data_IF_895697645513
#
_entry.id   IF_895697645513
#
_cell.length_a   1.000
_cell.length_b   1.000
_cell.length_c   1.000
_cell.angle_alpha   90.00
_cell.angle_beta   90.00
_cell.angle_gamma   90.00
#
_symmetry.space_group_name_H-M   'P 1'
#
loop_
_entity.id
_entity.type
_entity.pdbx_description
1 polymer ?
#
# COMPACT_ATOMS: atom_id res chain seq x y z
N UNK A 1 -15.28 -11.85 -33.34
CA UNK A 1 -14.70 -12.06 -31.75
C UNK A 1 -15.65 -10.85 -30.87
N UNK A 2 -15.97 -11.63 -30.16
CA UNK A 2 -16.58 -11.22 -29.03
C UNK A 2 -15.80 -9.93 -28.38
N UNK A 3 -16.52 -8.95 -28.12
CA UNK A 3 -16.05 -7.73 -27.59
C UNK A 3 -15.24 -8.00 -26.28
N UNK A 4 -13.97 -8.04 -25.49
CA UNK A 4 -13.77 -8.32 -24.01
C UNK A 4 -14.42 -7.28 -23.08
N UNK A 5 -15.25 -8.10 -22.04
CA UNK A 5 -15.75 -7.33 -21.15
C UNK A 5 -14.47 -6.76 -20.43
N UNK A 6 -14.94 -5.38 -19.87
CA UNK A 6 -13.90 -4.16 -19.18
C UNK A 6 -13.41 -5.15 -17.84
N UNK A 7 -13.95 -6.21 -17.28
CA UNK A 7 -13.20 -7.14 -16.38
C UNK A 7 -12.07 -8.28 -17.06
N UNK A 8 -12.06 -8.86 -18.26
CA UNK A 8 -11.44 -9.54 -18.62
C UNK A 8 -10.46 -8.39 -19.39
N UNK A 9 -10.62 -7.21 -19.70
CA UNK A 9 -9.76 -6.10 -20.15
C UNK A 9 -8.71 -5.71 -18.88
N UNK A 10 -9.19 -5.40 -17.69
CA UNK A 10 -8.43 -5.10 -16.63
C UNK A 10 -7.69 -6.59 -16.09
N UNK A 11 -8.24 -7.87 -16.39
CA UNK A 11 -7.97 -9.12 -16.08
C UNK A 11 -6.04 -9.05 -16.84
N UNK A 12 -6.58 -9.40 -18.18
CA UNK A 12 -5.46 -9.16 -19.26
C UNK A 12 -4.70 -8.72 -18.89
N UNK A 13 -4.64 -7.02 -18.92
CA UNK A 13 -3.55 -5.54 -18.36
C UNK A 13 -2.51 -6.09 -16.95
N UNK A 14 -3.16 -6.95 -16.83
CA UNK A 14 -2.38 -7.33 -15.18
C UNK A 14 -2.49 -6.01 -14.35
N UNK A 15 -3.95 -5.55 -14.12
CA UNK A 15 -3.90 -4.67 -13.26
C UNK A 15 -4.25 -4.81 -11.72
N UNK A 16 -2.96 -4.38 -10.72
CA UNK A 16 -3.30 -4.67 -9.25
C UNK A 16 -3.58 -3.32 -8.56
N UNK A 17 -4.29 -3.96 -7.48
CA UNK A 17 -4.23 -2.35 -6.25
C UNK A 17 -2.94 -2.04 -6.21
N UNK A 18 -3.24 -0.46 -6.54
CA UNK A 18 -1.64 0.39 -6.45
C UNK A 18 -1.53 1.24 -4.91
N UNK A 19 -2.33 0.74 -3.90
CA UNK A 19 -2.52 1.85 -2.58
C UNK A 19 -1.96 0.38 -1.71
N UNK A 20 -0.73 -1.01 -1.90
CA UNK A 20 -0.29 -1.82 -1.04
C UNK A 20 -0.24 -2.89 -1.71
N UNK A 21 -1.01 -3.75 -0.78
CA UNK A 21 -0.66 -5.43 -0.94
C UNK A 21 -1.06 -6.12 -2.62
N UNK A 22 -1.54 -5.15 -3.60
CA UNK A 22 -1.78 -5.63 -4.79
C UNK A 22 -2.91 -6.49 -5.10
N UNK A 23 -3.70 -6.19 -4.50
CA UNK A 23 -4.69 -6.68 -4.73
C UNK A 23 -5.30 -6.88 -6.09
N UNK A 24 -5.86 -8.33 -6.90
CA UNK A 24 -5.62 -8.23 -8.26
C UNK A 24 -7.23 -7.42 -8.99
N UNK A 25 -7.32 -6.25 -9.51
CA UNK A 25 -8.54 -5.56 -10.08
C UNK A 25 -9.83 -6.09 -10.39
N UNK A 26 -9.33 -7.02 -11.10
CA UNK A 26 -10.32 -7.71 -11.76
C UNK A 26 -11.48 -8.28 -11.01
N UNK A 27 -10.86 -9.33 -9.54
CA UNK A 27 -11.07 -10.05 -8.55
C UNK A 27 -12.19 -8.76 -7.51
N UNK A 28 -11.23 -7.56 -7.44
CA UNK A 28 -11.84 -6.49 -6.78
C UNK A 28 -13.28 -6.02 -7.16
N UNK A 29 -13.42 -6.01 -8.75
CA UNK A 29 -14.81 -5.48 -9.20
C UNK A 29 -15.66 -6.21 -10.29
N UNK A 30 -15.52 -7.62 -9.65
CA UNK A 30 -16.24 -8.89 -10.11
C UNK A 30 -17.97 -8.97 -9.08
N UNK A 31 -18.00 -8.18 -7.95
CA UNK A 31 -19.00 -7.70 -7.21
C UNK A 31 -19.91 -6.49 -7.78
N UNK A 32 -20.97 -6.56 -7.04
CA UNK A 32 -22.18 -5.77 -6.96
C UNK A 32 -21.95 -4.69 -5.62
N UNK A 33 -21.34 -3.57 -6.35
CA UNK A 33 -21.93 -2.61 -4.35
C UNK A 33 -22.51 -1.47 -4.42
N UNK A 34 -23.25 -1.20 -3.23
CA UNK A 34 -23.43 0.25 -3.14
C UNK A 34 -22.83 1.24 -3.50
N UNK A 35 -21.63 1.40 -3.00
CA UNK A 35 -20.59 2.47 -3.00
C UNK A 35 -19.41 1.84 -3.61
N UNK A 36 -18.71 2.36 -4.69
CA UNK A 36 -17.39 2.54 -5.30
C UNK A 36 -16.86 4.18 -4.50
N UNK A 37 -15.63 3.58 -3.64
CA UNK A 37 -14.82 4.75 -3.28
C UNK A 37 -13.51 4.60 -3.72
N UNK A 38 -13.02 6.09 -3.61
CA UNK A 38 -11.73 6.16 -4.78
C UNK A 38 -11.05 6.67 -3.34
N UNK A 39 -9.74 5.85 -3.07
CA UNK A 39 -8.80 6.56 -2.08
C UNK A 39 -7.99 7.67 -2.80
N UNK A 40 -8.15 8.50 -2.32
CA UNK A 40 -7.30 9.57 -2.52
C UNK A 40 -6.65 10.45 -1.78
N UNK A 41 -6.41 9.81 -0.57
CA UNK A 41 -5.91 10.45 0.54
C UNK A 41 -4.53 10.55 0.74
N UNK A 42 -3.91 9.81 0.04
CA UNK A 42 -2.16 9.51 0.33
C UNK A 42 -1.70 9.53 2.10
N UNK A 43 -1.91 8.46 2.60
CA UNK A 43 -1.72 8.61 3.87
C UNK A 43 -0.61 8.50 4.53
N UNK A 44 0.63 8.16 3.21
CA UNK A 44 2.45 7.77 3.70
C UNK A 44 2.56 9.35 3.66
N UNK A 45 3.21 9.46 4.30
CA UNK A 45 3.93 10.90 4.68
C UNK A 45 5.12 10.26 3.73
N UNK A 46 5.71 11.89 2.94
CA UNK A 46 6.83 12.03 1.92
C UNK A 46 5.85 11.73 0.25
N UNK A 47 5.25 10.40 0.58
CA UNK A 47 4.55 9.80 -0.92
C UNK A 47 4.31 11.16 -1.64
N UNK A 48 3.88 11.17 -3.13
CA UNK A 48 3.45 12.24 -3.80
C UNK A 48 2.91 11.88 -5.21
N UNK A 49 2.88 10.42 -5.15
CA UNK A 49 2.43 9.92 -6.66
C UNK A 49 1.00 10.05 -6.84
N UNK A 50 0.02 9.88 -5.70
CA UNK A 50 -1.02 9.80 -6.09
C UNK A 50 -1.34 11.49 -6.11
N UNK A 51 -0.82 12.24 -5.59
CA UNK A 51 -1.04 14.02 -5.78
C UNK A 51 -1.08 14.34 -7.34
N UNK A 52 0.07 13.20 -7.79
CA UNK A 52 0.50 13.84 -9.26
C UNK A 52 -0.24 13.43 -10.23
N UNK A 53 -1.11 11.82 -9.81
CA UNK A 53 -2.16 11.56 -10.94
C UNK A 53 -3.34 12.34 -10.95
N UNK A 54 -3.47 12.77 -9.41
CA UNK A 54 -5.12 13.45 -9.27
C UNK A 54 -5.08 15.11 -10.16
N UNK A 55 -3.46 15.52 -10.44
CA UNK A 55 -3.84 16.81 -10.65
C UNK A 55 -3.41 16.66 -12.35
N UNK A 56 -2.48 15.53 -12.78
CA UNK A 56 -2.05 15.74 -14.32
C UNK A 56 -3.11 14.54 -15.56
N UNK A 57 -3.64 13.56 -14.11
CA UNK A 57 -4.60 12.85 -15.01
C UNK A 57 -5.97 12.27 -14.40
N UNK A 58 -6.04 13.68 -14.27
CA UNK A 58 -7.62 13.83 -13.33
C UNK A 58 -9.02 13.36 -14.39
N UNK A 59 -8.84 14.11 -16.00
CA UNK A 59 -10.22 13.28 -16.92
C UNK A 59 -9.95 11.60 -16.96
N UNK A 60 -9.05 11.45 -16.89
CA UNK A 60 -8.52 9.80 -17.27
C UNK A 60 -9.45 9.05 -16.23
N UNK A 61 -8.41 9.08 -15.27
CA UNK A 61 -9.05 8.66 -13.39
C UNK A 61 -10.58 8.85 -13.45
N UNK A 62 -11.45 10.02 -13.84
CA UNK A 62 -12.85 10.12 -14.18
C UNK A 62 -13.38 9.20 -14.84
N UNK A 63 -12.90 8.99 -15.91
CA UNK A 63 -13.46 7.94 -16.93
C UNK A 63 -13.71 6.87 -16.38
N UNK A 64 -12.37 6.45 -15.79
CA UNK A 64 -11.94 5.21 -15.40
C UNK A 64 -13.22 4.93 -13.80
N UNK A 65 -13.20 6.13 -13.53
CA UNK A 65 -14.26 6.11 -12.32
C UNK A 65 -15.61 5.46 -12.64
N UNK A 66 -16.36 6.15 -13.79
CA UNK A 66 -17.70 6.10 -13.84
C UNK A 66 -18.07 4.18 -14.73
N UNK A 67 -16.58 4.19 -16.02
CA UNK A 67 -16.67 3.08 -16.40
C UNK A 67 -16.87 1.94 -15.29
N UNK A 68 -15.99 1.99 -14.22
CA UNK A 68 -16.47 1.35 -13.32
C UNK A 68 -17.21 1.48 -12.11
N UNK A 69 -18.02 2.15 -11.92
CA UNK A 69 -18.77 2.17 -11.48
C UNK A 69 -20.19 1.76 -12.16
N UNK A 70 -20.21 1.91 -13.42
CA UNK A 70 -21.06 0.87 -14.16
C UNK A 70 -20.89 -0.77 -14.27
N UNK A 71 -20.12 -0.96 -13.89
CA UNK A 71 -19.17 -2.19 -13.88
C UNK A 71 -19.35 -2.83 -12.73
N UNK A 72 -19.59 -2.35 -11.43
CA UNK A 72 -20.20 -2.73 -10.48
C UNK A 72 -21.34 -2.29 -9.90
N UNK A 73 -21.88 -2.08 -10.87
CA UNK A 73 -23.79 -1.61 -10.43
C UNK A 73 -23.66 -0.59 -8.76
N UNK A 74 -22.86 0.51 -9.17
CA UNK A 74 -22.68 1.40 -7.76
C UNK A 74 -24.14 2.61 -8.10
N UNK A 75 -24.36 2.72 -6.91
CA UNK A 75 -25.35 3.86 -7.05
C UNK A 75 -24.37 5.15 -6.72
N UNK A 76 -23.19 5.08 -6.08
CA UNK A 76 -22.48 6.52 -5.41
C UNK A 76 -21.04 5.95 -5.97
N UNK A 77 -20.66 7.14 -6.34
CA UNK A 77 -18.87 6.95 -6.70
C UNK A 77 -18.67 8.22 -5.60
N UNK A 78 -17.89 8.04 -4.71
CA UNK A 78 -17.07 9.08 -4.60
C UNK A 78 -15.34 9.16 -3.83
N UNK A 79 -14.79 10.35 -4.50
CA UNK A 79 -13.99 10.34 -4.10
C UNK A 79 -13.14 10.68 -2.49
N UNK A 80 -12.78 9.95 -2.17
CA UNK A 80 -12.50 10.40 -0.33
C UNK A 80 -11.16 11.16 -0.95
N UNK A 81 -10.45 12.50 -0.26
CA UNK A 81 -9.60 13.07 -0.57
C UNK A 81 -9.54 13.81 0.79
N UNK A 82 -8.12 14.64 1.18
CA UNK A 82 -8.08 15.88 1.92
C UNK A 82 -8.08 17.12 1.68
N UNK A 83 -8.80 18.00 2.96
CA UNK A 83 -9.58 19.01 2.66
C UNK A 83 -8.23 19.63 1.81
N UNK A 84 -7.02 19.65 2.39
CA UNK A 84 -5.37 20.81 1.81
C UNK A 84 -5.08 20.33 0.82
N UNK A 85 -5.21 19.56 0.17
CA UNK A 85 -5.17 18.88 -1.39
C UNK A 85 -5.59 19.76 -2.63
N UNK A 86 -5.55 21.11 -1.88
CA UNK A 86 -6.71 22.69 -3.19
C UNK A 86 -6.35 21.92 -4.53
N UNK A 87 -4.78 21.67 -4.61
CA UNK A 87 -4.33 22.33 -6.39
C UNK A 87 -4.95 20.46 -7.05
N UNK A 88 -5.12 19.15 -6.27
CA UNK A 88 -5.63 17.94 -6.59
C UNK A 88 -6.93 18.19 -6.97
N UNK A 89 -7.89 18.83 -5.95
CA UNK A 89 -9.33 18.83 -5.51
C UNK A 89 -10.21 19.82 -6.70
N UNK A 90 -9.15 20.75 -6.77
CA UNK A 90 -9.44 22.18 -8.30
C UNK A 90 -9.46 21.07 -9.41
N UNK A 91 -8.13 20.03 -9.79
CA UNK A 91 -8.08 19.36 -10.95
C UNK A 91 -9.45 18.41 -11.11
N UNK A 92 -9.62 17.32 -9.84
CA UNK A 92 -11.16 16.60 -9.93
C UNK A 92 -12.21 17.39 -10.14
N UNK A 93 -12.47 18.05 -9.99
CA UNK A 93 -13.95 19.17 -9.73
C UNK A 93 -13.53 19.60 -11.29
N UNK A 94 -12.87 20.37 -11.55
CA UNK A 94 -12.42 20.59 -13.10
C UNK A 94 -13.03 19.15 -14.14
N UNK A 95 -12.22 18.11 -13.99
CA UNK A 95 -12.85 17.18 -14.78
C UNK A 95 -13.85 16.42 -14.78
N UNK A 96 -14.65 16.22 -13.37
CA UNK A 96 -15.71 15.95 -13.18
C UNK A 96 -16.84 17.28 -13.73
N UNK A 97 -16.84 18.06 -13.99
CA UNK A 97 -17.67 18.99 -14.70
C UNK A 97 -17.42 18.66 -15.93
N UNK A 98 -16.16 19.25 -16.64
CA UNK A 98 -16.05 18.39 -18.09
C UNK A 98 -16.78 17.72 -18.65
N UNK A 99 -16.73 16.06 -17.83
CA UNK A 99 -17.77 14.85 -18.33
C UNK A 99 -18.47 14.93 -18.06
N UNK A 100 -19.52 15.89 -17.27
CA UNK A 100 -20.73 16.13 -16.52
C UNK A 100 -21.01 14.26 -15.66
N UNK A 101 -19.25 14.05 -15.28
CA UNK A 101 -19.48 13.04 -14.45
C UNK A 101 -20.69 12.70 -12.68
N UNK A 102 -21.18 11.62 -12.85
CA UNK A 102 -21.96 11.26 -11.18
C UNK A 102 -21.05 10.69 -10.58
N UNK A 103 -20.04 11.89 -10.24
CA UNK A 103 -18.50 11.33 -9.34
C UNK A 103 -19.01 12.50 -7.72
N UNK A 104 -19.02 12.28 -6.65
CA UNK A 104 -18.85 13.29 -5.64
C UNK A 104 -17.48 13.47 -5.35
N UNK A 105 -16.93 14.32 -4.53
CA UNK A 105 -15.88 14.84 -3.62
C UNK A 105 -16.33 14.65 -2.28
N UNK A 106 -15.67 13.61 -1.32
CA UNK A 106 -15.32 14.10 0.04
C UNK A 106 -14.36 14.48 0.64
N UNK A 107 -14.39 15.69 1.53
CA UNK A 107 -13.47 16.17 2.00
C UNK A 107 -12.84 16.21 3.14
N UNK A 108 -12.01 14.90 3.90
CA UNK A 108 -11.84 14.70 5.10
C UNK A 108 -10.56 15.83 5.91
N UNK A 109 -10.29 15.43 7.36
CA UNK A 109 -9.21 16.20 7.53
C UNK A 109 -7.92 15.59 7.53
N UNK A 110 -7.43 16.30 7.73
CA UNK A 110 -5.82 15.80 7.57
C UNK A 110 -5.24 14.98 8.81
N UNK A 111 -5.35 13.55 8.54
CA UNK A 111 -5.17 12.83 10.02
C UNK A 111 -4.86 11.48 9.48
N UNK A 112 -3.79 10.97 10.04
CA UNK A 112 -3.63 9.68 10.22
C UNK A 112 -4.42 8.60 10.97
N UNK A 113 -4.52 7.66 10.25
CA UNK A 113 -4.57 6.80 9.00
C UNK A 113 -6.28 7.14 8.40
N UNK A 114 -6.79 8.08 7.85
CA UNK A 114 -7.56 7.80 7.01
C UNK A 114 -7.99 7.55 5.85
N UNK A 115 -6.79 7.11 5.38
CA UNK A 115 -6.41 6.08 3.95
C UNK A 115 -6.23 4.42 3.88
N UNK A 116 -6.50 4.23 5.46
CA UNK A 116 -7.40 2.34 5.76
C UNK A 116 -8.34 2.55 5.61
N UNK A 117 -8.75 1.47 4.47
CA UNK A 117 -9.79 0.92 3.68
C UNK A 117 -11.19 1.17 4.45
N UNK A 118 -10.85 0.05 5.80
CA UNK A 118 -12.15 0.16 6.74
C UNK A 118 -12.57 1.83 7.47
N UNK A 119 -11.43 2.28 8.10
CA UNK A 119 -11.98 3.79 8.63
C UNK A 119 -12.31 4.74 7.28
N UNK A 120 -11.74 4.77 6.00
CA UNK A 120 -12.23 5.42 4.70
C UNK A 120 -13.84 4.76 4.73
N UNK A 121 -14.43 3.47 4.26
CA UNK A 121 -15.63 2.98 4.27
C UNK A 121 -16.52 4.26 5.41
N UNK A 122 -15.99 3.75 7.09
CA UNK A 122 -16.45 4.65 7.99
C UNK A 122 -16.87 5.89 7.49
N UNK A 123 -15.56 6.59 7.10
CA UNK A 123 -15.57 8.26 6.52
C UNK A 123 -16.69 8.56 5.80
N UNK A 124 -16.88 7.67 4.82
CA UNK A 124 -17.48 7.79 3.32
C UNK A 124 -19.11 7.46 4.12
N UNK A 125 -19.55 6.14 4.03
CA UNK A 125 -20.92 6.06 4.41
C UNK A 125 -20.84 6.06 6.03
N UNK A 126 -20.36 5.97 6.99
CA UNK A 126 -21.18 5.84 8.44
C UNK A 126 -21.06 4.25 8.88
N UNK A 127 -21.11 3.55 7.94
CA UNK A 127 -20.83 1.75 7.84
C UNK A 127 -19.49 0.82 8.38
N UNK A 128 -19.15 0.77 9.22
CA UNK A 128 -18.42 -0.08 10.11
C UNK A 128 -18.40 -1.95 9.69
N UNK A 129 -16.97 -2.02 8.89
CA UNK A 129 -17.07 -3.34 8.43
C UNK A 129 -16.50 -4.29 9.27
N UNK A 130 -16.70 -5.50 9.71
CA UNK A 130 -16.92 -6.29 10.36
C UNK A 130 -15.28 -6.50 10.77
N UNK A 131 -14.79 -7.17 11.99
CA UNK A 131 -13.27 -7.61 12.04
C UNK A 131 -13.04 -9.06 11.25
N UNK A 132 -11.89 -8.78 10.53
CA UNK A 132 -11.36 -9.65 9.97
C UNK A 132 -12.23 -9.26 8.29
N UNK A 133 -13.23 -8.65 8.13
CA UNK A 133 -13.93 -8.54 7.16
C UNK A 133 -13.30 -8.12 5.73
N UNK A 134 -13.93 -7.34 4.91
CA UNK A 134 -13.08 -6.52 3.95
C UNK A 134 -14.98 -5.51 3.24
N UNK A 135 -14.00 -4.62 3.28
CA UNK A 135 -15.31 -3.56 2.38
C UNK A 135 -16.54 -4.13 1.70
N UNK A 136 -16.10 -4.89 1.03
CA UNK A 136 -17.52 -5.64 0.25
C UNK A 136 -18.73 -6.22 1.21
N UNK A 137 -18.45 -6.73 2.43
CA UNK A 137 -19.92 -7.25 3.29
C UNK A 137 -20.81 -5.76 3.99
N UNK A 138 -20.12 -4.74 3.32
CA UNK A 138 -20.82 -3.43 3.71
C UNK A 138 -21.42 -3.06 2.90
N UNK A 139 -20.96 -3.52 1.48
CA UNK A 139 -21.70 -3.15 -0.41
C UNK A 139 -20.62 -1.97 -0.45
N UNK A 140 -19.23 -1.98 -0.39
CA UNK A 140 -18.85 -0.76 -0.82
C UNK A 140 -17.59 -1.70 -1.44
N UNK A 141 -16.40 -1.10 -2.56
CA UNK A 141 -15.27 -1.03 -3.02
C UNK A 141 -14.73 -0.10 -2.87
N UNK A 142 -13.36 -0.27 -2.24
CA UNK A 142 -12.56 1.37 -1.97
C UNK A 142 -11.19 0.68 -2.91
N UNK A 143 -10.60 1.54 -3.73
CA UNK A 143 -9.66 1.73 -4.60
C UNK A 143 -8.65 3.01 -4.78
N UNK A 144 -7.41 2.71 -4.72
CA UNK A 144 -6.64 3.67 -4.83
C UNK A 144 -6.73 4.56 -6.44
N UNK A 145 -6.46 5.70 -6.29
CA UNK A 145 -6.78 6.89 -7.51
C UNK A 145 -5.46 6.19 -8.50
N UNK A 146 -4.28 5.71 -7.88
CA UNK A 146 -3.71 5.30 -9.37
C UNK A 146 -3.99 3.85 -10.07
N UNK A 147 -4.86 3.79 -9.41
CA UNK A 147 -6.00 2.21 -9.88
C UNK A 147 -6.47 2.46 -11.06
N UNK A 148 -6.91 3.73 -10.41
CA UNK A 148 -8.27 4.05 -11.37
C UNK A 148 -7.30 4.78 -13.12
N UNK A 149 -6.44 5.20 -12.94
CA UNK A 149 -5.34 5.50 -14.20
C UNK A 149 -5.15 4.22 -14.67
N UNK A 150 -4.03 3.46 -14.48
CA UNK A 150 -4.18 2.08 -14.57
C UNK A 150 -5.17 1.14 -15.08
N UNK A 151 -6.49 1.47 -14.68
CA UNK A 151 -7.84 0.91 -15.72
C UNK A 151 -8.19 1.30 -16.57
N UNK A 152 -8.24 2.74 -16.60
CA UNK A 152 -8.05 3.41 -17.71
C UNK A 152 -7.44 3.26 -19.14
N UNK A 153 -6.56 3.02 -18.57
CA UNK A 153 -5.56 2.82 -20.21
C UNK A 153 -5.20 0.87 -20.03
N UNK A 154 -6.05 0.60 -19.21
CA UNK A 154 -6.27 -1.25 -19.61
C UNK A 154 -7.65 -1.46 -20.59
N UNK A 155 -8.91 -0.54 -20.10
CA UNK A 155 -9.87 -0.48 -20.95
C UNK A 155 -9.99 0.16 -22.61
N UNK A 156 -9.13 1.60 -22.35
CA UNK A 156 -9.38 2.26 -23.57
C UNK A 156 -8.73 1.88 -24.51
N UNK A 157 -7.13 1.72 -24.34
CA UNK A 157 -5.97 1.83 -25.07
C UNK A 157 -5.37 0.24 -25.21
N UNK A 158 -6.11 -0.78 -23.94
CA UNK A 158 -6.13 -1.95 -24.29
C UNK A 158 -4.39 -1.91 -23.98
N UNK A 159 -3.66 -1.60 -22.76
CA UNK A 159 -2.46 -1.35 -22.51
C UNK A 159 -2.42 -2.32 -21.24
N UNK A 160 -1.03 -2.38 -20.98
CA UNK A 160 -0.79 -3.53 -19.75
C UNK A 160 0.09 -2.81 -18.75
N UNK A 161 -0.08 -3.07 -17.70
CA UNK A 161 0.56 -2.16 -16.58
C UNK A 161 2.14 -2.68 -16.89
N UNK A 162 2.68 -1.93 -17.68
CA UNK A 162 4.11 -1.99 -17.70
C UNK A 162 5.02 -1.26 -17.24
N UNK A 163 5.08 0.23 -16.60
CA UNK A 163 5.30 0.98 -15.76
C UNK A 163 4.66 1.34 -14.15
N UNK A 164 5.08 1.88 -13.63
CA UNK A 164 5.42 2.50 -11.95
C UNK A 164 5.50 4.26 -12.00
N UNK A 165 4.81 4.36 -11.35
CA UNK A 165 5.31 6.00 -10.59
C UNK A 165 5.58 5.49 -9.46
N UNK A 166 7.00 6.11 -8.96
CA UNK A 166 7.00 6.04 -7.24
C UNK A 166 7.94 7.65 -6.89
N UNK A 167 7.97 7.80 -5.68
CA UNK A 167 8.60 9.38 -5.24
C UNK A 167 10.23 8.49 -4.24
N UNK A 168 10.85 9.05 -5.27
CA UNK A 168 12.13 8.69 -4.57
C UNK A 168 12.76 10.07 -3.80
N UNK A 169 12.77 10.17 -2.79
CA UNK A 169 13.41 11.14 -1.38
C UNK A 169 13.68 10.82 -0.56
N UNK A 170 13.91 11.55 0.81
CA UNK A 170 15.32 10.92 1.31
C UNK A 170 16.74 11.90 1.61
N UNK A 171 17.33 11.39 1.91
CA UNK A 171 18.97 11.40 2.02
C UNK A 171 19.56 11.83 0.63
N UNK A 172 18.84 11.90 -0.57
CA UNK A 172 19.04 11.98 -1.63
C UNK A 172 19.72 13.10 -2.61
N UNK A 173 20.49 13.03 -3.50
CA UNK A 173 20.69 14.18 -3.98
C UNK A 173 19.51 15.09 -4.54
N UNK A 174 18.74 14.42 -5.24
CA UNK A 174 18.05 15.46 -5.69
C UNK A 174 16.54 14.83 -5.51
N UNK A 175 15.58 14.94 -4.64
CA UNK A 175 14.05 14.11 -4.77
C UNK A 175 13.22 14.27 -5.89
N UNK A 176 12.77 13.45 -6.30
CA UNK A 176 12.42 13.16 -7.40
C UNK A 176 10.96 12.39 -7.83
N UNK A 177 9.73 12.80 -8.44
CA UNK A 177 8.87 11.65 -8.91
C UNK A 177 9.44 11.09 -10.66
N UNK A 178 9.52 9.44 -10.02
CA UNK A 178 9.85 8.80 -11.23
C UNK A 178 8.90 8.03 -11.94
N UNK A 179 8.64 8.14 -13.50
CA UNK A 179 8.17 7.24 -13.45
C UNK A 179 8.92 5.98 -14.50
N UNK A 180 9.40 4.41 -14.03
CA UNK A 180 9.88 3.86 -14.69
C UNK A 180 9.34 2.31 -15.16
N UNK A 181 9.90 1.70 -16.09
CA UNK A 181 9.63 0.07 -16.24
C UNK A 181 9.46 -0.39 -14.97
N UNK A 182 8.21 -1.76 -14.86
CA UNK A 182 8.31 -2.50 -13.59
C UNK A 182 9.33 -3.44 -14.23
N UNK A 183 9.93 -3.63 -12.83
CA UNK A 183 11.60 -4.38 -12.58
C UNK A 183 12.58 -3.68 -12.80
N UNK A 184 12.27 -2.28 -12.75
CA UNK A 184 13.87 -1.31 -12.71
C UNK A 184 14.37 -1.41 -11.41
N UNK A 185 15.69 -2.17 -11.26
CA UNK A 185 16.61 -1.89 -9.86
C UNK A 185 16.19 -0.39 -8.90
N UNK A 186 16.20 -0.81 -7.66
CA UNK A 186 16.11 0.33 -6.96
C UNK A 186 17.50 1.01 -6.97
N UNK A 187 18.73 0.61 -7.47
CA UNK A 187 19.89 1.67 -7.59
C UNK A 187 20.08 2.43 -8.48
N UNK A 188 19.12 2.40 -9.83
CA UNK A 188 19.12 2.99 -10.96
C UNK A 188 17.85 3.83 -10.57
N UNK A 189 16.81 3.81 -9.47
CA UNK A 189 15.79 4.99 -9.10
C UNK A 189 16.78 5.86 -8.29
N UNK A 190 17.04 4.65 -7.37
CA UNK A 190 18.63 5.97 -6.57
C UNK A 190 19.53 6.86 -7.07
N UNK A 191 19.80 6.19 -8.49
CA UNK A 191 20.96 7.17 -9.15
C UNK A 191 20.39 8.07 -10.37
N UNK A 192 19.27 8.15 -10.53
CA UNK A 192 18.17 8.85 -10.96
C UNK A 192 18.30 10.13 -10.09
N UNK A 193 18.20 9.86 -8.88
CA UNK A 193 17.57 11.12 -7.69
C UNK A 193 18.94 11.20 -7.22
N UNK A 194 20.25 11.16 -8.20
CA UNK A 194 21.35 11.77 -7.48
C UNK A 194 22.36 11.43 -6.57
N UNK A 195 21.66 10.05 -6.06
CA UNK A 195 22.25 8.96 -5.24
C UNK A 195 22.26 9.30 -4.01
N UNK A 196 23.21 8.92 -2.87
CA UNK A 196 23.13 9.30 -1.84
C UNK A 196 24.60 9.72 -1.35
N UNK A 197 24.78 10.90 -0.33
CA UNK A 197 26.19 11.17 0.11
C UNK A 197 26.17 10.14 1.38
N UNK A 198 25.34 9.48 1.94
CA UNK A 198 25.83 8.53 3.56
C UNK A 198 26.30 7.64 3.24
N UNK A 199 27.61 7.31 3.99
CA UNK A 199 28.44 6.21 3.66
C UNK A 199 27.21 5.16 4.34
N UNK A 200 26.54 5.07 5.55
CA UNK A 200 25.83 3.99 6.07
C UNK A 200 24.29 4.67 5.75
N UNK A 201 23.16 3.63 5.16
CA UNK A 201 21.76 4.22 5.48
C UNK A 201 21.11 2.66 5.30
N UNK A 202 19.91 3.51 5.39
CA UNK A 202 18.34 2.59 5.58
C UNK A 202 17.63 3.13 4.32
N UNK A 203 17.05 1.87 4.24
CA UNK A 203 15.56 2.65 3.15
C UNK A 203 14.43 1.92 2.71
N UNK A 204 13.61 2.58 3.12
CA UNK A 204 12.14 2.45 2.86
C UNK A 204 11.93 2.05 1.29
N UNK A 205 11.24 0.74 1.30
CA UNK A 205 10.19 0.45 0.07
C UNK A 205 9.01 0.36 0.74
N UNK A 206 8.23 1.55 0.03
CA UNK A 206 6.87 2.30 0.23
C UNK A 206 6.94 3.67 0.91
N UNK A 207 5.87 3.54 1.98
CA UNK A 207 5.86 5.01 2.83
C UNK A 207 6.85 4.43 4.32
N UNK A 208 6.85 5.83 5.02
CA UNK A 208 7.21 5.51 6.39
C UNK A 208 6.66 4.44 7.32
N UNK A 209 5.37 4.53 7.44
CA UNK A 209 4.21 4.24 8.13
C UNK A 209 4.14 1.81 8.17
N UNK A 210 3.75 2.15 6.95
CA UNK A 210 3.46 0.38 6.52
C UNK A 210 4.58 0.17 5.37
N UNK A 211 5.27 1.00 4.91
CA UNK A 211 6.61 0.69 3.83
C UNK A 211 7.79 -0.47 4.91
N UNK A 212 8.24 -1.17 3.76
CA UNK A 212 9.29 -2.26 4.38
C UNK A 212 10.86 -1.36 5.01
N UNK A 213 11.18 -1.65 6.03
CA UNK A 213 12.38 -0.83 6.44
C UNK A 213 13.58 -1.91 6.04
N UNK A 214 14.17 -1.50 5.09
CA UNK A 214 15.56 -2.40 4.77
C UNK A 214 16.84 -1.87 4.88
N UNK A 215 17.67 -2.36 5.15
CA UNK A 215 19.76 -1.70 5.05
C UNK A 215 20.11 -1.79 3.60
N UNK A 216 20.93 -1.01 3.42
CA UNK A 216 21.53 -0.36 2.34
C UNK A 216 22.18 -2.21 1.38
N UNK A 217 22.51 -2.95 2.34
CA UNK A 217 23.29 -4.23 1.41
C UNK A 217 22.00 -5.07 0.82
N UNK A 218 21.18 -5.16 0.69
CA UNK A 218 19.94 -5.46 -0.14
C UNK A 218 19.42 -4.72 -1.25
N UNK A 219 19.93 -3.20 -1.09
CA UNK A 219 19.10 -2.44 -2.33
C UNK A 219 19.41 -3.33 -3.43
N UNK A 220 20.46 -3.95 -4.17
CA UNK A 220 20.62 -4.95 -5.00
C UNK A 220 19.60 -5.65 -5.53
N UNK A 221 19.07 -6.03 -4.46
CA UNK A 221 18.19 -7.35 -4.71
C UNK A 221 16.72 -6.75 -4.58
N UNK A 222 16.33 -5.16 -4.67
CA UNK A 222 15.25 -4.66 -5.00
C UNK A 222 14.56 -4.23 -6.42
N UNK A 223 13.97 -4.22 -6.90
CA UNK A 223 13.45 -3.86 -8.03
C UNK A 223 11.55 -2.98 -7.92
N UNK A 224 11.51 -2.23 -8.56
CA UNK A 224 9.85 -1.65 -8.76
C UNK A 224 9.53 -2.73 -9.32
N UNK A 225 8.06 -2.97 -8.53
CA UNK A 225 7.14 -3.19 -8.41
C UNK A 225 5.96 -2.53 -8.73
N UNK A 226 4.70 -3.37 -9.21
CA UNK A 226 3.64 -2.54 -9.46
C UNK A 226 2.93 -2.26 -8.65
N UNK A 227 3.23 -2.73 -7.36
CA UNK A 227 3.19 -1.80 -5.52
C UNK A 227 3.90 -0.64 -5.56
N UNK A 228 5.13 -0.84 -5.63
CA UNK A 228 6.24 0.18 -5.37
C UNK A 228 5.81 1.58 -5.03
N UNK A 229 5.24 2.42 -4.25
CA UNK A 229 4.97 3.64 -4.23
C UNK A 229 6.16 4.98 -3.56
N UNK A 230 7.38 4.10 -3.32
CA UNK A 230 8.56 5.31 -2.67
C UNK A 230 9.86 4.31 -2.85
N UNK A 231 11.04 5.24 -2.63
CA UNK A 231 12.34 4.62 -1.92
C UNK A 231 12.53 5.92 -1.48
N UNK A 232 12.44 5.72 -0.03
CA UNK A 232 12.85 6.55 1.25
C UNK A 232 14.23 6.81 1.77
N UNK A 233 15.62 7.38 1.34
CA UNK A 233 16.87 7.13 1.99
C UNK A 233 16.86 7.66 3.11
N UNK A 234 17.03 7.17 4.22
CA UNK A 234 17.24 7.70 5.65
C UNK A 234 19.03 6.96 6.05
N UNK A 235 19.25 8.30 6.75
CA UNK A 235 20.46 7.82 7.67
C UNK A 235 20.41 6.50 8.51
N UNK A 236 20.68 5.73 8.91
CA UNK A 236 21.03 4.49 9.44
C UNK A 236 21.08 4.88 11.10
N UNK A 237 20.47 5.48 11.26
CA UNK A 237 20.64 6.16 12.98
C UNK A 237 18.70 6.60 14.01
N UNK A 238 19.26 6.58 14.91
CA UNK A 238 17.80 6.72 15.95
C UNK A 238 16.90 5.71 15.49
N UNK A 239 15.10 6.32 15.25
CA UNK A 239 14.57 5.55 15.50
C UNK A 239 14.51 4.24 14.41
N UNK A 240 14.80 5.08 13.30
CA UNK A 240 14.76 3.70 12.33
C UNK A 240 15.73 2.97 12.39
N UNK A 241 17.17 2.77 12.91
CA UNK A 241 17.92 1.80 13.41
C UNK A 241 17.44 0.73 14.38
N UNK A 242 16.84 1.70 15.27
CA UNK A 242 16.41 0.23 16.53
C UNK A 242 15.35 -0.64 16.11
N UNK A 243 14.14 0.27 15.01
CA UNK A 243 13.28 -0.41 14.63
C UNK A 243 13.95 -1.40 13.49
N UNK A 244 15.10 -1.35 12.78
CA UNK A 244 15.40 -2.39 11.99
C UNK A 244 16.61 -3.40 12.25
N UNK A 245 17.07 -3.41 13.70
CA UNK A 245 17.58 -4.22 14.33
C UNK A 245 17.07 -4.64 15.24
N UNK A 246 15.80 -4.22 15.69
CA UNK A 246 15.65 -4.50 16.78
C UNK A 246 14.77 -6.25 16.78
N UNK A 247 15.42 -7.12 17.49
CA UNK A 247 14.98 -8.77 17.35
C UNK A 247 13.75 -9.18 18.40
N UNK A 248 13.08 -9.62 18.26
CA UNK A 248 11.41 -9.83 18.46
C UNK A 248 12.10 -10.34 20.20
N UNK A 249 13.09 -11.10 20.35
CA UNK A 249 13.54 -11.36 21.63
C UNK A 249 14.23 -9.79 22.71
N UNK A 250 14.64 -8.76 21.54
CA UNK A 250 14.71 -7.34 22.58
C UNK A 250 13.34 -6.93 22.97
N UNK A 251 12.36 -6.90 21.64
CA UNK A 251 11.10 -6.37 22.59
C UNK A 251 10.55 -7.10 23.18
N UNK A 252 10.19 -8.51 23.05
CA UNK A 252 10.31 -8.86 24.50
C UNK A 252 10.86 -8.96 25.60
N UNK A 253 11.59 -8.71 25.62
CA UNK A 253 12.58 -8.06 27.08
C UNK A 253 12.49 -6.75 27.78
N UNK A 254 12.41 -5.82 26.47
CA UNK A 254 12.00 -4.21 26.74
C UNK A 254 10.19 -4.23 27.36
N UNK A 255 9.71 -5.35 26.61
CA UNK A 255 7.86 -5.34 26.83
C UNK A 255 7.66 -5.52 28.21
N UNK A 256 9.10 -6.55 28.69
CA UNK A 256 8.79 -7.36 30.75
C UNK A 256 9.08 -6.45 31.57
N UNK A 257 10.59 -5.19 31.74
CA UNK A 257 10.92 -4.55 31.93
C UNK A 257 10.26 -3.25 31.92
N UNK A 258 9.78 -2.92 30.88
CA UNK A 258 9.71 -1.26 30.78
C UNK A 258 8.29 -0.81 30.59
N UNK A 259 7.55 -2.29 30.31
CA UNK A 259 5.84 -1.87 29.81
C UNK A 259 5.68 -1.00 31.22
N UNK A 260 4.71 0.14 31.06
CA UNK A 260 4.14 1.06 32.18
C UNK A 260 2.37 0.49 32.14
N UNK A 261 2.24 -0.64 31.09
CA UNK A 261 0.88 -0.88 31.38
C UNK A 261 -0.17 -0.19 30.92
N UNK A 262 0.04 1.31 30.50
CA UNK A 262 -1.15 2.08 29.86
C UNK A 262 -1.99 2.02 28.98
N UNK A 263 -3.16 2.59 28.60
CA UNK A 263 -3.80 1.88 27.44
C UNK A 263 -3.76 3.08 25.96
N UNK A 264 -2.53 3.81 26.31
CA UNK A 264 -2.58 4.47 25.23
C UNK A 264 -2.53 3.49 23.62
N UNK A 265 -1.94 3.10 23.25
CA UNK A 265 -1.86 2.22 22.20
C UNK A 265 -3.09 1.45 21.57
N UNK A 266 -4.11 1.27 22.51
CA UNK A 266 -5.19 0.83 22.04
C UNK A 266 -6.49 2.49 21.78
N UNK A 267 -5.99 3.22 22.71
CA UNK A 267 -7.10 4.65 22.83
C UNK A 267 -6.72 5.47 21.30
N UNK A 268 -5.59 5.08 20.97
CA UNK A 268 -5.01 5.71 19.68
C UNK A 268 -5.19 4.43 18.41
N UNK A 269 -5.61 3.51 18.59
CA UNK A 269 -5.89 1.93 17.69
C UNK A 269 -7.34 2.70 16.75
N UNK A 270 -7.43 2.61 15.18
CA UNK A 270 -7.89 3.21 14.37
C UNK A 270 -8.73 1.87 14.58
N UNK A 271 -8.97 1.11 14.38
CA UNK A 271 -9.87 -0.48 14.50
C UNK A 271 -10.56 -0.56 15.90
N UNK A 272 -10.45 -0.19 16.78
CA UNK A 272 -10.28 0.02 18.25
C UNK A 272 -11.51 1.14 18.36
N UNK A 273 -11.15 2.45 17.35
CA UNK A 273 -12.06 3.42 17.69
C UNK A 273 -12.97 3.46 16.44
N UNK A 274 -13.00 2.07 15.80
CA UNK A 274 -14.00 1.64 15.23
C UNK A 274 -15.28 0.99 16.10
N UNK A 275 -14.81 0.31 17.57
CA UNK A 275 -15.55 -0.14 18.08
C UNK A 275 -15.46 -1.92 17.76
N UNK A 276 -14.05 -2.11 16.99
CA UNK A 276 -13.32 -3.51 16.86
C UNK A 276 -12.88 -3.75 18.43
N UNK A 277 -12.97 -5.00 18.97
CA UNK A 277 -12.52 -5.80 19.68
C UNK A 277 -11.02 -5.85 20.00
N UNK A 278 -10.08 -4.50 19.45
CA UNK A 278 -8.76 -5.15 19.57
C UNK A 278 -7.97 -4.17 20.79
N UNK A 279 -6.97 -4.31 21.53
CA UNK A 279 -6.62 -3.76 22.42
C UNK A 279 -4.89 -3.89 22.50
N UNK A 280 -4.27 -3.40 21.85
CA UNK A 280 -2.82 -3.70 21.62
C UNK A 280 -1.72 -3.94 23.40
N UNK A 281 -2.51 -2.65 24.04
CA UNK A 281 -1.89 -2.91 25.58
C UNK A 281 -2.21 -4.39 26.45
N UNK A 282 -3.29 -5.03 25.79
CA UNK A 282 -3.66 -6.06 26.89
C UNK A 282 -2.63 -7.42 25.59
N UNK A 283 -2.40 -7.44 24.41
CA UNK A 283 -1.45 -8.27 23.68
C UNK A 283 -0.38 -7.90 24.55
N UNK A 284 -0.16 -6.77 24.31
CA UNK A 284 1.78 -6.50 25.65
C UNK A 284 1.84 -6.33 26.29
N UNK A 285 0.82 -6.75 27.79
CA UNK A 285 0.65 -7.75 28.66
C UNK A 285 0.65 -8.97 28.92
N UNK A 286 -0.04 -9.50 28.02
CA UNK A 286 0.16 -11.38 28.02
C UNK A 286 1.71 -11.12 27.29
N UNK A 287 2.09 -10.53 26.96
CA UNK A 287 3.46 -11.10 25.97
C UNK A 287 4.57 -10.25 27.21
N UNK A 288 4.30 -9.97 28.15
CA UNK A 288 4.90 -9.89 29.27
C UNK A 288 5.08 -10.48 30.42
N UNK A 289 4.12 -11.83 30.24
CA UNK A 289 4.11 -12.44 31.19
C UNK A 289 4.19 -13.84 30.83
N UNK A 290 4.07 -14.38 28.96
CA UNK A 290 4.43 -15.61 28.61
C UNK A 290 6.51 -15.71 28.85
N UNK A 291 5.98 -17.24 28.72
CA UNK A 291 7.15 -17.78 28.97
C UNK A 291 8.67 -17.73 28.46
N UNK A 292 8.16 -17.49 26.86
CA UNK A 292 9.17 -16.81 26.01
C UNK A 292 8.46 -16.75 24.84
N UNK A 293 9.09 -16.06 23.55
CA UNK A 293 8.35 -15.49 22.54
C UNK A 293 7.08 -16.20 21.74
N UNK A 294 7.50 -17.61 21.81
CA UNK A 294 6.70 -19.05 21.13
C UNK A 294 5.44 -19.38 22.08
N UNK A 295 5.53 -18.62 23.28
CA UNK A 295 4.34 -18.88 24.31
C UNK A 295 3.45 -18.18 24.01
N UNK A 296 2.55 -18.74 22.96
CA UNK A 296 1.23 -17.97 22.18
C UNK A 296 -0.26 -19.11 21.76
N UNK A 297 -0.74 -19.01 22.44
CA UNK A 297 -1.70 -20.02 22.54
C UNK A 297 -2.91 -19.50 22.15
N UNK A 298 -4.05 -20.23 21.57
CA UNK A 298 -5.50 -19.68 21.14
C UNK A 298 -5.82 -19.29 22.59
N UNK A 299 -6.13 -17.97 22.59
CA UNK A 299 -7.02 -17.24 23.88
C UNK A 299 -7.47 -15.94 23.05
N UNK A 300 -8.85 -15.64 23.47
CA UNK A 300 -9.29 -14.46 23.34
C UNK A 300 -8.62 -13.00 23.24
N UNK A 301 -7.45 -12.92 24.31
CA UNK A 301 -6.59 -11.77 23.89
C UNK A 301 -5.60 -11.81 22.97
N UNK A 302 -5.12 -13.18 22.55
CA UNK A 302 -4.15 -13.38 21.40
C UNK A 302 -4.56 -12.68 20.02
N UNK A 303 -6.19 -13.69 20.01
CA UNK A 303 -6.37 -13.40 18.87
C UNK A 303 -6.78 -12.06 18.31
N UNK A 304 -7.39 -11.32 19.28
CA UNK A 304 -7.56 -9.48 18.86
C UNK A 304 -6.49 -9.04 18.12
N UNK A 305 -5.42 -9.66 18.05
CA UNK A 305 -3.98 -9.31 17.08
C UNK A 305 -4.66 -9.65 15.60
N UNK A 306 -4.81 -10.53 15.47
CA UNK A 306 -5.34 -10.80 13.76
C UNK A 306 -6.29 -10.00 13.20
N UNK A 307 -7.03 -8.81 13.82
CA UNK A 307 -7.62 -7.77 12.89
C UNK A 307 -6.39 -6.67 13.21
N UNK A 308 -5.71 -6.74 13.65
CA UNK A 308 -4.62 -5.69 13.38
C UNK A 308 -4.25 -5.04 11.97
N UNK A 309 -4.71 -4.03 11.72
CA UNK A 309 -4.29 -3.11 10.80
C UNK A 309 -2.49 -2.86 10.34
N UNK A 310 -1.58 -3.47 10.95
CA UNK A 310 -0.25 -2.88 11.08
C UNK A 310 0.10 -1.42 10.62
N UNK A 311 -0.99 -0.45 11.29
CA UNK A 311 -0.59 1.10 11.09
C UNK A 311 0.28 1.39 11.54
N UNK A 312 1.20 0.94 13.03
CA UNK A 312 2.37 1.58 13.43
C UNK A 312 1.63 2.62 14.32
N UNK A 313 0.63 2.93 14.58
CA UNK A 313 0.26 4.31 15.75
C UNK A 313 0.70 3.77 16.81
N UNK A 314 0.42 2.49 17.33
CA UNK A 314 0.75 1.97 18.69
C UNK A 314 2.15 2.18 19.12
N UNK A 315 3.13 2.26 18.07
CA UNK A 315 4.69 1.96 18.06
C UNK A 315 5.30 3.34 17.82
N UNK A 316 5.01 3.78 16.88
CA UNK A 316 5.64 5.48 16.57
C UNK A 316 4.92 6.47 17.34
N UNK A 317 3.70 6.51 17.62
CA UNK A 317 2.92 7.73 18.41
C UNK A 317 2.69 7.55 19.75
N UNK A 318 2.17 6.01 20.00
CA UNK A 318 1.08 6.25 21.29
C UNK A 318 1.92 5.81 22.54
N UNK A 319 3.02 4.68 22.03
CA UNK A 319 3.92 4.73 23.11
C UNK A 319 5.03 5.18 23.75
N UNK A 320 4.49 5.76 25.46
CA UNK A 320 5.71 6.81 26.05
C UNK A 320 6.97 5.75 26.21
N UNK A 321 6.71 4.72 26.15
CA UNK A 321 8.14 4.09 26.34
C UNK A 321 8.44 3.51 25.10
N UNK A 322 8.33 4.13 24.17
CA UNK A 322 9.18 4.03 22.59
C UNK A 322 9.34 2.44 22.77
N UNK A 323 8.19 1.61 23.02
CA UNK A 323 8.15 0.01 22.74
C UNK A 323 7.30 -0.19 21.35
N UNK A 324 6.93 -1.44 20.78
CA UNK A 324 6.80 -2.08 19.33
C UNK A 324 5.45 -2.92 20.03
N UNK A 325 4.20 -1.95 20.40
CA UNK A 325 2.95 -3.10 20.08
C UNK A 325 2.72 -3.08 18.65
N UNK A 326 3.16 -2.52 17.28
CA UNK A 326 2.68 -2.87 16.25
C UNK A 326 3.66 -4.84 15.97
N UNK A 327 4.93 -4.47 16.42
CA UNK A 327 5.79 -5.68 15.84
C UNK A 327 5.25 -6.99 16.52
N UNK A 328 4.83 -6.15 18.01
CA UNK A 328 4.14 -7.72 18.78
C UNK A 328 3.09 -8.20 18.61
N UNK A 329 1.86 -7.44 18.19
CA UNK A 329 0.80 -7.67 16.76
C UNK A 329 1.12 -8.74 15.85
N UNK A 330 2.02 -7.93 15.16
CA UNK A 330 2.54 -9.09 13.53
C UNK A 330 2.98 -10.05 14.42
N UNK A 331 4.01 -10.41 15.09
CA UNK A 331 4.23 -11.67 15.76
C UNK A 331 3.18 -12.49 16.31
N UNK A 332 2.27 -12.16 17.45
CA UNK A 332 1.06 -12.54 17.81
C UNK A 332 0.35 -13.63 16.58
N UNK A 333 0.16 -12.46 15.70
CA UNK A 333 -0.81 -12.77 14.40
C UNK A 333 -0.35 -13.55 13.57
N UNK A 334 1.59 -13.77 13.36
CA UNK A 334 1.63 -14.68 12.61
C UNK A 334 1.97 -16.29 12.99
N UNK A 335 2.19 -16.19 14.80
CA UNK A 335 2.19 -17.67 15.43
C UNK A 335 0.75 -17.99 15.70
N UNK A 336 -0.12 -17.16 15.59
CA UNK A 336 -1.79 -18.19 15.79
C UNK A 336 -2.27 -18.34 14.18
N UNK A 337 -1.78 -17.69 13.44
CA UNK A 337 -1.96 -18.37 11.74
C UNK A 337 -0.99 -19.45 11.51
N UNK A 338 0.33 -19.54 12.10
CA UNK A 338 0.70 -21.00 11.68
C UNK A 338 0.03 -22.43 12.34
N UNK A 339 -0.76 -21.56 13.56
CA UNK A 339 -1.41 -22.79 14.35
C UNK A 339 -3.00 -22.75 13.68
N UNK A 340 -3.04 -22.45 12.45
CA UNK A 340 -4.52 -22.13 12.01
C UNK A 340 -5.63 -21.45 12.45
N UNK A 341 -5.50 -20.47 13.43
CA UNK A 341 -6.09 -19.92 14.52
C UNK A 341 -6.55 -18.52 13.11
N UNK A 342 -8.11 -18.30 13.95
CA UNK A 342 -8.84 -17.29 12.74
C UNK A 342 -9.72 -16.81 13.60
N UNK A 343 -9.63 -15.09 13.89
CA UNK A 343 -10.45 -14.60 14.54
C UNK A 343 -11.69 -14.66 14.64
N UNK A 344 -12.79 -14.80 15.59
CA UNK A 344 -14.28 -14.90 15.61
C UNK A 344 -14.86 -14.33 16.24
N UNK A 345 -15.74 -13.83 16.09
CA UNK A 345 -17.02 -13.05 16.76
C UNK A 345 -17.93 -12.75 16.77
N UNK A 346 -19.15 -13.06 17.84
CA UNK A 346 -20.49 -13.21 17.93
C UNK A 346 -20.78 -12.02 18.10
N UNK A 347 -20.30 -10.77 18.12
CA UNK A 347 -20.61 -9.35 17.91
C UNK A 347 -21.22 -9.14 16.89
N UNK A 348 -22.45 -8.46 16.70
CA UNK A 348 -22.99 -8.30 15.06
C UNK A 348 -23.10 -6.88 15.03
N UNK A 349 -22.88 -5.99 16.20
CA UNK A 349 -22.56 -4.39 15.76
C UNK A 349 -21.94 -4.07 16.59
N UNK A 350 -20.90 -2.70 16.15
CA UNK A 350 -19.21 -2.03 15.98
C UNK A 350 -19.63 -0.49 16.62
N UNK A 351 -19.99 0.14 17.47
CA UNK A 351 -19.98 1.55 17.78
C UNK A 351 -18.75 1.89 18.06
N UNK A 352 -18.77 3.08 16.69
CA UNK A 352 -17.38 3.47 17.37
C UNK A 352 -17.58 4.80 18.42
N UNK A 353 -16.27 4.47 18.70
CA UNK A 353 -15.66 5.70 19.63
C UNK A 353 -16.09 7.64 19.53
N UNK A 354 -16.73 7.43 20.52
CA UNK A 354 -17.57 9.27 20.64
C UNK A 354 -16.31 10.17 20.36
N UNK A 355 -15.37 9.96 20.77
CA UNK A 355 -14.49 10.97 21.07
C UNK A 355 -13.40 10.72 20.16
N UNK A 356 -13.25 9.43 18.99
CA UNK A 356 -12.47 9.32 17.41
C UNK A 356 -11.86 10.41 17.50
N UNK A 357 -12.59 11.86 17.10
CA UNK A 357 -12.39 12.84 16.31
C UNK A 357 -11.12 13.22 17.08
N UNK A 358 -11.49 13.78 18.47
CA UNK A 358 -10.09 13.88 18.96
C UNK A 358 -8.94 13.25 19.29
N UNK A 359 -9.15 12.10 18.86
CA UNK A 359 -7.82 10.82 19.07
C UNK A 359 -6.96 11.23 17.78
N UNK A 360 -7.21 11.76 16.80
CA UNK A 360 -6.56 11.99 15.39
C UNK A 360 -5.35 12.35 15.29
N UNK A 361 -4.24 11.79 14.59
CA UNK A 361 -2.92 12.00 14.44
C UNK A 361 -2.56 12.76 13.17
N UNK A 362 -2.08 13.84 13.38
CA UNK A 362 -1.51 14.61 12.15
C UNK A 362 -0.19 13.71 11.60
N UNK A 363 -0.06 13.86 10.41
CA UNK A 363 0.79 13.07 9.78
C UNK A 363 2.50 14.22 10.25
N UNK A 364 2.97 15.19 10.38
CA UNK A 364 3.93 15.59 10.80
C UNK A 364 4.49 14.88 12.24
N UNK A 365 3.54 14.83 13.23
CA UNK A 365 4.12 13.87 14.29
C UNK A 365 4.76 12.73 14.15
N UNK A 366 4.17 12.36 13.06
CA UNK A 366 4.80 11.09 12.66
C UNK A 366 6.42 11.10 11.75
N UNK A 367 6.38 11.60 11.12
CA UNK A 367 8.00 12.69 10.46
C UNK A 367 8.77 12.60 11.47
N UNK A 368 8.48 13.51 12.62
CA UNK A 368 8.86 13.98 13.77
C UNK A 368 9.65 12.81 14.47
N UNK A 369 8.54 11.84 14.61
CA UNK A 369 9.00 10.62 15.52
C UNK A 369 9.87 9.51 15.04
N UNK A 370 9.57 9.44 13.35
CA UNK A 370 10.60 8.67 12.72
C UNK A 370 11.90 9.23 12.40
N UNK A 371 12.27 10.46 12.88
CA UNK A 371 13.85 11.27 12.65
C UNK A 371 13.54 11.69 11.41
N UNK A 372 12.28 11.83 10.38
CA UNK A 372 12.39 12.04 8.97
C UNK A 372 11.38 13.52 8.67
N UNK A 373 11.38 14.54 10.05
CA UNK A 373 10.88 15.90 9.50
C UNK A 373 12.11 16.70 8.43
N UNK A 374 13.18 16.10 8.49
CA UNK A 374 13.90 17.07 7.26
C UNK A 374 13.59 17.18 5.91
N UNK A 375 13.10 15.86 5.71
CA UNK A 375 12.28 15.70 4.00
C UNK A 375 11.04 16.04 4.03
N UNK A 376 10.20 16.53 4.84
CA UNK A 376 9.21 16.73 4.73
C UNK A 376 8.51 17.89 3.29
N UNK A 377 9.30 18.81 3.44
CA UNK A 377 9.14 19.96 2.52
C UNK A 377 9.70 19.95 1.21
N UNK A 378 9.33 18.83 0.56
CA UNK A 378 9.11 18.89 -0.77
C UNK A 378 8.17 19.10 -2.05
N UNK A 379 8.27 19.65 -2.83
CA UNK A 379 7.48 20.08 -3.43
C UNK A 379 7.63 18.90 -4.87
N UNK A 380 7.37 18.28 -5.37
CA UNK A 380 7.24 17.35 -6.50
C UNK A 380 6.80 17.58 -8.00
N UNK A 381 6.65 18.55 -8.54
CA UNK A 381 5.30 18.40 -9.67
C UNK A 381 5.66 18.16 -10.73
N UNK A 382 7.10 17.66 -11.43
CA UNK A 382 7.32 16.96 -12.44
C UNK A 382 7.38 15.48 -12.32
N UNK A 383 7.20 14.53 -13.19
CA UNK A 383 7.06 13.24 -13.20
C UNK A 383 8.86 13.12 -14.37
N UNK A 384 9.71 12.69 -13.68
CA UNK A 384 10.66 12.21 -14.71
C UNK A 384 10.40 10.63 -15.37
N UNK A 385 10.53 10.66 -16.67
CA UNK A 385 10.37 9.38 -17.03
C UNK A 385 11.66 9.04 -17.33
N UNK A 386 11.70 8.23 -16.76
CA UNK A 386 13.01 6.69 -17.04
C UNK A 386 12.75 5.56 -17.94
N UNK A 387 13.99 5.45 -19.28
CA UNK A 387 14.05 4.45 -19.73
C UNK A 387 15.31 3.47 -19.32
N UNK A 388 15.32 2.46 -19.03
CA UNK A 388 16.38 1.51 -18.71
C UNK A 388 16.73 0.13 -19.86
N UNK A 389 18.09 -0.15 -19.56
CA UNK A 389 18.40 -0.96 -20.34
C UNK A 389 18.17 -2.54 -20.16
N UNK A 390 17.88 -2.80 -18.37
CA UNK A 390 17.44 -4.31 -18.24
C UNK A 390 16.06 -3.90 -17.17
N UNK A 391 15.69 -5.09 -17.06
CA UNK A 391 14.40 -4.93 -15.85
C UNK A 391 14.14 -6.41 -15.41
N UNK A 392 14.19 -6.93 -13.99
CA UNK A 392 14.01 -8.08 -13.27
C UNK A 392 12.50 -8.24 -12.97
N UNK A 393 11.83 -8.72 -13.29
CA UNK A 393 10.53 -8.18 -12.91
C UNK A 393 9.87 -9.81 -12.10
N UNK A 394 9.21 -9.80 -11.06
CA UNK A 394 9.04 -10.94 -10.54
C UNK A 394 8.07 -11.19 -10.45
N UNK A 395 7.75 -12.67 -10.50
CA UNK A 395 6.56 -13.59 -10.60
C UNK A 395 5.36 -13.14 -9.55
N UNK A 396 5.60 -12.47 -8.63
CA UNK A 396 4.90 -12.31 -7.51
C UNK A 396 4.92 -10.95 -6.86
N UNK A 397 4.05 -10.05 -7.21
CA UNK A 397 3.79 -8.55 -7.25
C UNK A 397 2.69 -8.63 -6.61
N UNK A 398 1.54 -9.76 -6.04
CA UNK A 398 0.18 -9.25 -6.12
C UNK A 398 0.14 -10.05 -5.11
N UNK A 399 -1.10 -10.27 -4.17
CA UNK A 399 -2.09 -11.31 -3.30
C UNK A 399 -2.42 -12.24 -3.90
N UNK A 400 -2.16 -13.95 -3.70
CA UNK A 400 -2.42 -14.65 -4.31
C UNK A 400 -1.51 -15.47 -4.83
N UNK A 401 -1.74 -16.40 -5.93
CA UNK A 401 -0.75 -17.13 -6.55
C UNK A 401 0.38 -16.22 -6.96
N UNK A 402 1.57 -16.78 -7.87
CA UNK A 402 2.56 -15.97 -8.17
C UNK A 402 2.45 -16.58 -9.48
N UNK A 403 2.83 -15.68 -10.67
CA UNK A 403 2.61 -15.73 -11.86
C UNK A 403 3.48 -16.61 -12.65
N UNK A 404 3.54 -17.47 -13.55
CA UNK A 404 3.82 -18.56 -13.88
C UNK A 404 4.86 -18.14 -15.55
N UNK A 405 5.74 -17.89 -15.70
CA UNK A 405 6.41 -17.71 -16.73
C UNK A 405 5.87 -18.01 -18.03
N UNK A 406 5.48 -17.84 -19.19
CA UNK A 406 5.22 -18.31 -20.51
C UNK A 406 5.98 -18.33 -21.89
N UNK A 407 7.22 -17.79 -21.36
CA UNK A 407 8.14 -17.70 -21.90
C UNK A 407 9.64 -17.73 -22.00
N UNK A 408 10.29 -18.11 -22.85
CA UNK A 408 11.74 -19.27 -23.01
C UNK A 408 13.09 -18.03 -22.64
N UNK A 409 13.74 -18.42 -22.19
CA UNK A 409 15.01 -17.98 -22.26
C UNK A 409 15.77 -17.80 -23.80
N UNK A 410 15.88 -16.67 -24.46
CA UNK A 410 16.81 -16.41 -25.42
C UNK A 410 15.33 -15.79 -26.48
N UNK A 411 14.15 -15.65 -26.03
CA UNK A 411 12.79 -15.05 -26.80
C UNK A 411 13.13 -13.45 -26.60
N UNK A 412 12.57 -13.12 -27.92
CA UNK A 412 12.41 -11.55 -28.54
C UNK A 412 11.17 -11.13 -28.12
N UNK A 413 11.02 -10.10 -26.86
CA UNK A 413 9.67 -9.91 -26.38
C UNK A 413 9.82 -8.13 -27.09
N UNK A 414 8.45 -7.47 -27.10
CA UNK A 414 8.11 -6.74 -27.34
C UNK A 414 7.13 -5.83 -25.87
N UNK A 415 7.74 -4.39 -25.55
CA UNK A 415 7.07 -4.00 -24.25
C UNK A 415 5.56 -4.21 -24.25
N UNK A 416 4.77 -4.73 -23.76
CA UNK A 416 3.36 -5.22 -23.36
C UNK A 416 3.46 -6.81 -23.99
N UNK A 417 3.99 -7.41 -24.36
CA UNK A 417 4.22 -9.02 -24.52
C UNK A 417 3.72 -9.59 -22.98
N UNK A 418 2.67 -10.43 -23.27
CA UNK A 418 2.34 -11.20 -21.70
C UNK A 418 3.42 -12.20 -21.73
N UNK A 419 4.38 -12.00 -20.72
CA UNK A 419 5.65 -13.00 -20.31
C UNK A 419 5.22 -13.94 -19.32
N UNK A 420 4.23 -13.59 -18.01
CA UNK A 420 3.81 -14.57 -17.12
C UNK A 420 2.39 -14.51 -16.65
N UNK A 421 1.42 -15.44 -16.47
CA UNK A 421 0.24 -15.60 -16.64
C UNK A 421 -0.28 -16.20 -14.87
N UNK A 422 -1.21 -15.84 -15.03
CA UNK A 422 -1.73 -16.39 -13.48
C UNK A 422 -2.36 -17.65 -13.85
N UNK A 423 -2.15 -18.41 -12.76
CA UNK A 423 -2.51 -19.87 -12.67
C UNK A 423 -4.29 -20.38 -13.01
N UNK A 424 -4.52 -21.12 -13.63
CA UNK A 424 -5.56 -21.10 -13.73
C UNK A 424 -6.81 -21.14 -12.54
N UNK A 425 -7.67 -20.80 -11.83
CA UNK A 425 -8.83 -20.83 -10.98
C UNK A 425 -7.97 -19.85 -9.95
N UNK A 426 -6.78 -19.37 -9.80
CA UNK A 426 -6.03 -18.75 -9.00
C UNK A 426 -6.18 -17.19 -9.03
N UNK A 427 -6.37 -16.41 -7.74
CA UNK A 427 -6.09 -15.44 -7.38
C UNK A 427 -4.62 -14.82 -7.82
N UNK A 428 -4.74 -13.70 -8.79
CA UNK A 428 -3.55 -13.34 -9.31
C UNK A 428 -3.66 -12.28 -10.13
N UNK A 429 -2.48 -11.77 -10.42
CA UNK A 429 -2.93 -10.63 -12.18
C UNK A 429 -1.45 -11.35 -13.33
N UNK A 430 -1.24 -10.67 -14.16
CA UNK A 430 -0.57 -11.48 -15.21
C UNK A 430 0.21 -10.07 -15.26
N UNK A 431 1.32 -10.59 -15.96
CA UNK A 431 2.88 -10.02 -16.04
C UNK A 431 2.94 -9.95 -17.24
N UNK A 432 3.57 -8.39 -17.66
CA UNK A 432 3.92 -8.53 -19.35
C UNK A 432 5.29 -7.57 -19.12
N UNK A 433 6.36 -7.85 -20.28
CA UNK A 433 7.22 -7.09 -20.71
C UNK A 433 7.31 -5.79 -20.33
N UNK A 434 7.69 -4.92 -19.76
CA UNK A 434 7.81 -3.38 -19.11
C UNK A 434 9.18 -2.74 -20.54
N UNK A 435 9.92 -3.62 -21.06
CA UNK A 435 10.78 -3.24 -22.08
C UNK A 435 11.05 -3.77 -23.36
N UNK A 436 11.02 -3.42 -24.35
CA UNK A 436 11.40 -4.19 -26.06
C UNK A 436 12.78 -4.99 -25.55
N UNK A 437 12.92 -6.22 -25.68
CA UNK A 437 14.29 -6.81 -25.58
C UNK A 437 14.32 -8.52 -25.82
N UNK A 438 15.31 -8.98 -24.87
CA UNK A 438 15.16 -10.52 -24.96
C UNK A 438 15.14 -10.77 -23.38
N UNK A 439 14.33 -12.22 -23.66
CA UNK A 439 14.30 -12.75 -21.99
C UNK A 439 15.70 -13.20 -21.69
N UNK A 440 16.94 -12.49 -20.94
CA UNK A 440 18.48 -13.23 -20.55
C UNK A 440 17.99 -14.37 -19.95
N UNK A 441 16.98 -14.80 -18.78
CA UNK A 441 17.30 -15.19 -17.95
C UNK A 441 15.69 -15.26 -17.32
N UNK A 442 15.28 -16.76 -17.14
CA UNK A 442 14.24 -17.27 -16.35
C UNK A 442 14.28 -17.74 -14.77
N UNK A 443 13.64 -17.35 -13.68
CA UNK A 443 13.86 -18.55 -12.57
C UNK A 443 12.04 -18.50 -12.28
N UNK A 444 11.86 -19.46 -10.93
CA UNK A 444 10.48 -18.90 -10.65
C UNK A 444 10.17 -17.88 -10.04
N UNK A 445 11.20 -17.15 -9.71
CA UNK A 445 11.08 -15.83 -8.99
C UNK A 445 11.10 -14.37 -9.80
N UNK A 446 11.28 -14.70 -10.81
CA UNK A 446 11.93 -13.41 -11.32
C UNK A 446 11.90 -13.82 -13.05
N UNK A 447 11.58 -12.79 -14.09
CA UNK A 447 12.14 -12.94 -15.41
C UNK A 447 12.87 -11.39 -15.60
N UNK A 448 14.29 -11.78 -16.37
CA UNK A 448 15.33 -10.94 -16.76
C UNK A 448 15.17 -10.43 -18.04
N UNK A 449 14.67 -9.17 -18.55
CA UNK A 449 14.91 -8.83 -20.12
C UNK A 449 15.91 -7.88 -19.71
N UNK A 450 16.69 -7.68 -20.64
CA UNK A 450 17.57 -6.54 -21.35
C UNK A 450 17.16 -6.04 -22.88
N UNK A 451 17.17 -5.33 -23.12
CA UNK A 451 17.09 -4.19 -23.93
C UNK A 451 18.97 -4.94 -25.37
N UNK A 452 17.70 -5.77 -26.58
CA UNK A 452 18.86 -5.75 -27.40
C UNK A 452 19.49 -4.63 -28.32
N UNK A 453 20.74 -4.48 -28.22
CA UNK A 453 20.75 -3.45 -29.35
C UNK A 453 20.87 -3.52 -30.59
N UNK A 454 20.01 -2.91 -31.48
CA UNK A 454 20.18 -3.00 -32.77
C UNK A 454 21.23 -2.76 -33.79
#
# INVERSE_FOLDING_TARGET
MSQMSILEKIKDAGVVGCGGAGFPTHAKFSGEVEYLIINAAECEPLLKTDHFVMRNHAVETIKAIEMVKSQVGAEFAVIATKRYYTEEIAALRSAITELDASVTIHEMDNVYPTGDEQVMVFEVTGRVVPPSGIPLMVGCIVSNVSTMWNVFHAIQDDAPVVRKQLTVTGAVGEPKLLDVPVGTPFEVCLAAAGGTNLDEYLFLDGGPMMGKLNDQSTIADKVVTKTTSGLIVAEDTGYLHKLHYQTVEQIFNETKSACIQCSLCSDLCPRQQLGHDIHPHKVMRHFAVAEDITDIKPDPIWEEAMICCECGICEVIACPMGLSPRQVNIHVKKELLKQGVRYQTDKKEFTPDPMREYKSIAPKNILIKMGLQQYADVHLEKMHYLEVDEVFIPTKMHIGAPSIPVVSEGDIVKKGDLIAKIPDAALGANIHASIDGQIVRITEEQVHIKKVMS
#
